data_IF_405734190748
#
_entry.id   IF_405734190748
#
_cell.length_a   1.000
_cell.length_b   1.000
_cell.length_c   1.000
_cell.angle_alpha   90.00
_cell.angle_beta   90.00
_cell.angle_gamma   90.00
#
_symmetry.space_group_name_H-M   'P 1'
#
loop_
_entity.id
_entity.type
_entity.pdbx_description
1 polymer ?
#
# COMPACT_ATOMS: atom_id res chain seq x y z
N UNK A 1 24.89 -19.34 -41.20
CA UNK A 1 24.14 -18.54 -40.46
C UNK A 1 22.85 -19.16 -40.03
N UNK A 2 22.71 -20.22 -38.62
CA UNK A 2 21.40 -20.50 -38.99
C UNK A 2 20.71 -19.69 -37.95
N UNK A 3 19.44 -18.82 -38.82
CA UNK A 3 18.37 -18.10 -37.81
C UNK A 3 17.77 -19.10 -37.56
N UNK A 4 17.91 -19.68 -36.64
CA UNK A 4 16.93 -20.64 -35.44
C UNK A 4 16.15 -19.61 -34.39
N UNK A 5 17.08 -18.38 -33.97
CA UNK A 5 16.41 -17.45 -33.43
C UNK A 5 14.83 -16.65 -33.20
N UNK A 6 13.91 -16.88 -32.28
CA UNK A 6 12.76 -16.36 -32.42
C UNK A 6 13.41 -15.11 -31.39
N UNK A 7 12.65 -13.51 -31.72
CA UNK A 7 12.97 -12.73 -31.22
C UNK A 7 12.42 -12.90 -29.27
N UNK A 8 13.06 -13.07 -28.49
CA UNK A 8 12.49 -13.69 -26.89
C UNK A 8 11.80 -13.12 -26.72
N UNK A 9 11.50 -11.39 -26.65
CA UNK A 9 10.42 -10.83 -26.17
C UNK A 9 8.97 -11.35 -27.27
N UNK A 10 8.71 -11.78 -28.62
CA UNK A 10 7.64 -12.82 -29.04
C UNK A 10 7.23 -13.74 -27.85
N UNK A 11 8.14 -13.98 -27.28
CA UNK A 11 7.68 -15.81 -26.94
C UNK A 11 7.30 -15.00 -25.19
N UNK A 12 7.91 -14.43 -24.35
CA UNK A 12 8.15 -13.55 -23.33
C UNK A 12 6.54 -13.17 -23.40
N UNK A 13 5.89 -12.25 -24.58
CA UNK A 13 4.95 -11.61 -24.51
C UNK A 13 3.79 -12.42 -24.50
N UNK A 14 3.64 -13.61 -26.02
CA UNK A 14 2.41 -14.08 -25.62
C UNK A 14 2.62 -15.24 -24.60
N UNK A 15 3.28 -15.42 -23.77
CA UNK A 15 2.88 -16.13 -22.26
C UNK A 15 1.66 -15.55 -21.55
N UNK A 16 1.14 -14.35 -21.55
CA UNK A 16 0.23 -13.96 -21.04
C UNK A 16 -1.20 -14.55 -21.49
N UNK A 17 -1.19 -14.77 -22.74
CA UNK A 17 -2.60 -15.54 -23.27
C UNK A 17 -2.51 -16.93 -23.67
N UNK A 18 -1.47 -17.39 -23.62
CA UNK A 18 -1.27 -19.70 -23.83
C UNK A 18 -0.90 -19.22 -22.18
N UNK A 19 -0.56 -19.17 -21.11
CA UNK A 19 -0.07 -19.41 -19.72
C UNK A 19 -1.86 -19.81 -19.28
N UNK A 20 -3.03 -18.84 -19.92
CA UNK A 20 -4.37 -18.83 -19.83
C UNK A 20 -5.21 -19.36 -20.18
N UNK A 21 -4.70 -20.61 -21.59
CA UNK A 21 -4.91 -21.37 -22.64
C UNK A 21 -5.47 -20.44 -24.02
N UNK A 22 -4.86 -19.65 -24.43
CA UNK A 22 -5.76 -19.04 -25.75
C UNK A 22 -5.12 -20.15 -26.70
N UNK A 23 -5.86 -20.66 -27.69
CA UNK A 23 -5.56 -21.13 -29.11
C UNK A 23 -5.95 -20.37 -30.32
N UNK A 24 -4.68 -20.25 -30.92
CA UNK A 24 -4.79 -20.04 -31.99
C UNK A 24 -6.00 -20.52 -33.43
N UNK A 25 -6.24 -22.05 -32.79
CA UNK A 25 -7.11 -22.74 -33.88
C UNK A 25 -8.63 -22.41 -33.30
N UNK A 26 -9.05 -20.97 -32.52
CA UNK A 26 -10.34 -20.54 -31.68
C UNK A 26 -11.32 -22.14 -30.69
N UNK A 27 -10.16 -22.94 -30.45
CA UNK A 27 -10.17 -23.63 -29.43
C UNK A 27 -9.85 -23.03 -28.16
N UNK A 28 -9.86 -21.66 -27.59
CA UNK A 28 -9.12 -21.30 -26.49
C UNK A 28 -10.07 -21.55 -25.16
N UNK A 29 -9.66 -21.77 -23.90
CA UNK A 29 -9.94 -21.90 -22.56
C UNK A 29 -11.14 -21.26 -22.38
N UNK A 30 -11.96 -21.66 -21.24
CA UNK A 30 -12.45 -20.83 -20.58
C UNK A 30 -12.16 -20.02 -19.56
N UNK A 31 -10.91 -20.47 -19.16
CA UNK A 31 -10.08 -19.17 -18.70
C UNK A 31 -9.71 -18.33 -19.23
N UNK A 32 -9.31 -18.34 -20.59
CA UNK A 32 -8.56 -17.18 -21.08
C UNK A 32 -9.97 -16.26 -21.62
N UNK A 33 -11.23 -16.85 -22.12
CA UNK A 33 -12.21 -15.77 -22.18
C UNK A 33 -13.03 -15.03 -21.15
N UNK A 34 -12.79 -15.70 -20.09
CA UNK A 34 -12.78 -14.79 -18.84
C UNK A 34 -11.61 -14.01 -18.41
N UNK A 35 -10.77 -13.94 -18.36
CA UNK A 35 -9.19 -13.49 -17.83
C UNK A 35 -8.96 -12.17 -19.13
N UNK A 36 -9.00 -12.60 -20.09
CA UNK A 36 -8.88 -11.92 -21.51
C UNK A 36 -9.77 -10.72 -21.79
N UNK A 37 -9.77 -9.31 -22.40
CA UNK A 37 -8.63 -8.41 -21.99
C UNK A 37 -7.99 -8.43 -20.97
N UNK A 38 -6.85 -8.24 -20.18
CA UNK A 38 -5.99 -8.18 -18.93
C UNK A 38 -6.47 -6.76 -18.44
N UNK A 39 -7.21 -6.20 -17.38
CA UNK A 39 -7.26 -5.33 -17.12
C UNK A 39 -6.41 -4.50 -16.55
N UNK A 40 -4.89 -4.76 -16.04
CA UNK A 40 -3.91 -4.29 -16.06
C UNK A 40 -2.82 -5.14 -16.26
N UNK A 41 -2.06 -4.52 -17.57
CA UNK A 41 -0.20 -5.05 -16.86
C UNK A 41 0.57 -3.96 -16.09
N UNK A 42 0.61 -4.44 -15.33
CA UNK A 42 1.99 -3.96 -14.00
C UNK A 42 3.03 -4.68 -14.15
N UNK A 43 3.81 -3.67 -14.53
CA UNK A 43 5.36 -4.06 -14.90
C UNK A 43 6.27 -3.34 -14.63
N UNK A 44 7.72 -3.31 -14.71
CA UNK A 44 8.72 -2.50 -14.85
C UNK A 44 8.88 -1.45 -15.72
N UNK A 45 9.07 -0.23 -15.26
CA UNK A 45 8.90 0.91 -16.23
C UNK A 45 10.63 0.59 -17.81
N UNK A 46 11.60 0.13 -17.47
CA UNK A 46 12.45 -0.78 -18.14
C UNK A 46 11.91 -1.73 -19.48
N UNK A 47 10.86 -2.54 -19.01
CA UNK A 47 10.16 -3.21 -19.86
C UNK A 47 9.01 -2.18 -21.16
N UNK A 48 8.36 -1.17 -21.15
CA UNK A 48 7.65 -0.43 -20.60
C UNK A 48 7.21 -0.28 -22.51
N UNK A 49 8.29 -0.36 -23.08
CA UNK A 49 7.90 -0.75 -24.37
C UNK A 49 7.65 -1.87 -25.19
N UNK A 50 7.96 -3.00 -24.45
CA UNK A 50 7.45 -4.10 -25.25
C UNK A 50 6.18 -4.17 -24.73
N UNK A 51 5.59 -3.47 -24.12
CA UNK A 51 4.01 -3.92 -23.29
C UNK A 51 3.20 -2.68 -23.94
N UNK A 52 3.97 -1.68 -24.45
CA UNK A 52 3.45 -0.90 -24.81
C UNK A 52 2.95 -0.40 -26.05
N UNK A 53 4.32 -0.66 -27.33
CA UNK A 53 4.54 -1.31 -28.71
C UNK A 53 4.34 -2.76 -29.19
N UNK A 54 5.21 -3.07 -28.61
CA UNK A 54 5.29 -4.87 -29.60
C UNK A 54 4.18 -5.38 -28.77
N UNK A 55 3.28 -5.46 -28.11
CA UNK A 55 2.11 -6.55 -27.13
C UNK A 55 1.28 -5.88 -28.16
N UNK A 56 1.29 -4.95 -28.12
CA UNK A 56 -0.22 -4.41 -28.86
C UNK A 56 -0.41 -4.76 -30.39
N UNK A 57 1.11 -4.22 -30.97
CA UNK A 57 1.16 -4.99 -32.59
C UNK A 57 0.74 -6.45 -32.57
N UNK A 58 1.32 -7.53 -31.72
CA UNK A 58 1.34 -8.80 -31.71
C UNK A 58 -0.12 -9.22 -31.61
N UNK A 59 -1.33 -8.90 -30.56
CA UNK A 59 -2.79 -8.55 -30.45
C UNK A 59 -3.26 -8.42 -31.42
N UNK A 60 -3.13 -7.24 -32.21
CA UNK A 60 -3.82 -6.79 -33.02
C UNK A 60 -3.49 -7.70 -34.52
N UNK A 61 -2.19 -8.26 -34.83
CA UNK A 61 -2.09 -9.18 -36.19
C UNK A 61 -2.75 -10.33 -35.49
N UNK A 62 -2.99 -10.85 -34.00
CA UNK A 62 -3.75 -12.11 -34.07
C UNK A 62 -5.25 -11.36 -34.21
N UNK A 63 -5.69 -10.49 -33.96
CA UNK A 63 -6.74 -10.25 -34.03
C UNK A 63 -7.94 -10.20 -32.24
N UNK A 64 -6.85 -10.11 -31.61
CA UNK A 64 -7.26 -10.35 -29.94
C UNK A 64 -7.61 -8.94 -29.49
N UNK A 65 -7.92 -8.65 -28.29
CA UNK A 65 -8.41 -7.50 -27.44
C UNK A 65 -7.15 -7.34 -27.06
N UNK A 66 -7.15 -5.46 -27.36
CA UNK A 66 -5.80 -5.27 -26.34
C UNK A 66 -6.23 -4.92 -24.50
N UNK A 67 -4.95 -5.17 -24.04
CA UNK A 67 -5.23 -5.11 -22.37
C UNK A 67 -5.74 -3.35 -21.90
N UNK A 68 -6.66 -3.26 -21.32
CA UNK A 68 -7.02 -1.99 -20.76
C UNK A 68 -6.05 -1.15 -20.38
N UNK A 69 -5.50 -1.17 -19.71
CA UNK A 69 -4.08 -0.55 -19.13
C UNK A 69 -3.11 -1.08 -18.89
N UNK A 70 -1.60 -0.49 -19.40
CA UNK A 70 -0.51 -0.75 -18.94
C UNK A 70 0.30 0.52 -17.84
N UNK A 71 0.69 -0.30 -17.00
CA UNK A 71 1.33 0.69 -15.73
C UNK A 71 2.90 0.16 -15.71
N UNK A 72 3.56 1.21 -15.64
CA UNK A 72 5.11 1.04 -15.42
C UNK A 72 5.31 1.48 -13.90
N UNK A 73 6.07 0.74 -12.77
CA UNK A 73 6.43 0.83 -11.76
C UNK A 73 7.81 1.51 -11.89
N UNK A 74 8.12 2.48 -11.05
CA UNK A 74 10.01 3.01 -10.92
C UNK A 74 10.65 1.76 -9.98
N UNK A 75 12.36 2.13 -10.79
CA UNK A 75 12.77 1.31 -9.77
C UNK A 75 13.46 1.28 -8.74
N UNK A 76 13.40 0.06 -8.09
CA UNK A 76 14.12 0.48 -6.35
C UNK A 76 15.64 0.66 -6.27
N UNK A 77 16.06 1.43 -6.06
CA UNK A 77 17.87 1.56 -6.35
C UNK A 77 18.43 1.49 -4.92
N UNK A 78 19.61 1.08 -4.76
CA UNK A 78 20.47 1.02 -3.65
C UNK A 78 21.47 1.74 -3.72
N UNK A 79 21.48 2.43 -2.84
CA UNK A 79 22.12 4.12 -3.11
C UNK A 79 22.41 5.10 -4.24
N UNK A 80 23.22 5.39 -4.93
CA UNK A 80 22.77 6.11 -5.94
C UNK A 80 22.69 5.26 -7.05
N UNK A 81 22.21 3.88 -7.36
CA UNK A 81 22.34 3.06 -8.40
C UNK A 81 21.40 1.89 -8.34
N UNK A 82 21.32 1.38 -9.59
CA UNK A 82 20.48 0.28 -9.63
C UNK A 82 21.14 -1.10 -9.22
N UNK A 83 20.43 -1.60 -8.55
CA UNK A 83 20.90 -3.38 -7.69
C UNK A 83 21.55 -4.33 -9.21
N UNK A 84 22.51 -4.61 -8.54
CA UNK A 84 23.36 -5.64 -9.89
C UNK A 84 24.10 -6.75 -9.40
N UNK A 85 23.98 -7.86 -9.58
CA UNK A 85 24.49 -9.02 -9.46
C UNK A 85 25.98 -9.02 -9.52
N UNK A 86 26.17 -8.38 -10.21
CA UNK A 86 27.81 -8.34 -10.77
C UNK A 86 28.66 -6.93 -9.92
N UNK A 87 27.91 -6.37 -9.28
CA UNK A 87 28.34 -5.26 -8.38
C UNK A 87 28.20 -5.91 -6.86
N UNK A 88 27.65 -7.01 -6.79
CA UNK A 88 27.05 -7.32 -5.23
C UNK A 88 26.27 -6.80 -4.08
N UNK A 89 25.97 -5.42 -4.61
CA UNK A 89 24.80 -4.45 -4.23
C UNK A 89 23.46 -5.09 -3.89
N UNK A 90 23.01 -6.39 -4.11
CA UNK A 90 21.61 -6.59 -4.34
C UNK A 90 21.32 -7.20 -2.68
N UNK A 91 19.78 -6.40 -2.95
CA UNK A 91 19.08 -6.64 -1.02
C UNK A 91 18.23 -7.71 -1.81
N UNK A 92 18.50 -9.08 -0.91
CA UNK A 92 16.96 -9.69 -1.19
C UNK A 92 16.10 -9.85 -0.31
N UNK A 93 14.86 -10.16 -1.17
CA UNK A 93 13.75 -9.57 0.35
C UNK A 93 13.45 -10.76 1.15
N UNK A 94 14.01 -11.93 0.61
CA UNK A 94 14.12 -12.98 1.72
C UNK A 94 14.53 -12.51 3.17
N UNK A 95 16.06 -11.76 2.76
CA UNK A 95 16.67 -11.23 3.86
C UNK A 95 16.27 -10.24 4.75
N UNK A 96 15.78 -9.59 3.93
CA UNK A 96 14.95 -8.52 4.37
C UNK A 96 13.40 -8.96 5.31
N UNK A 97 13.11 -9.86 5.01
CA UNK A 97 11.70 -10.61 5.74
C UNK A 97 12.27 -11.32 6.46
N UNK A 98 13.64 -12.30 6.39
CA UNK A 98 13.79 -12.62 8.20
C UNK A 98 14.26 -11.55 9.25
N UNK A 99 14.70 -10.76 8.47
CA UNK A 99 15.40 -9.57 9.73
C UNK A 99 14.09 -8.82 10.24
N UNK A 100 13.29 -8.20 9.28
CA UNK A 100 12.29 -7.07 9.77
C UNK A 100 11.06 -7.51 9.97
N UNK A 101 10.55 -8.94 9.23
CA UNK A 101 9.11 -9.43 9.28
C UNK A 101 8.93 -8.91 7.83
N UNK A 102 7.50 -9.40 7.67
CA UNK A 102 6.82 -9.64 6.11
C UNK A 102 6.24 -8.20 5.85
N UNK A 103 5.34 -7.95 6.86
CA UNK A 103 4.53 -6.87 6.96
C UNK A 103 5.27 -5.28 6.69
N UNK A 104 6.68 -5.24 7.71
CA UNK A 104 7.10 -3.92 7.72
C UNK A 104 8.15 -4.17 6.22
N UNK A 105 8.80 -5.07 5.41
CA UNK A 105 9.37 -4.58 4.51
C UNK A 105 8.03 -4.45 3.04
N UNK A 106 6.83 -5.01 3.36
CA UNK A 106 5.99 -4.71 2.39
C UNK A 106 5.61 -3.44 2.83
N UNK A 107 5.51 -2.50 3.84
CA UNK A 107 5.08 -1.06 4.16
C UNK A 107 6.10 -0.45 3.83
N UNK A 108 7.27 -1.03 3.53
CA UNK A 108 8.07 -0.13 3.24
C UNK A 108 7.97 0.22 1.59
N UNK A 109 8.22 -1.10 1.02
CA UNK A 109 8.16 -1.03 -0.36
C UNK A 109 6.99 -0.31 -1.27
N UNK A 110 5.65 -0.51 -0.07
CA UNK A 110 4.59 0.03 -0.84
C UNK A 110 4.56 2.11 -0.24
N UNK A 111 5.26 1.86 0.43
CA UNK A 111 5.66 3.63 1.00
C UNK A 111 6.42 4.57 0.32
N UNK A 112 7.84 3.50 0.22
CA UNK A 112 8.78 4.51 -0.49
C UNK A 112 9.07 4.39 -2.17
N UNK A 113 8.32 3.53 -2.71
CA UNK A 113 7.93 3.68 -3.72
C UNK A 113 7.01 5.04 -4.39
N UNK A 114 6.83 5.85 -4.66
CA UNK A 114 6.23 7.01 -5.71
C UNK A 114 6.34 6.39 -6.90
N UNK A 115 5.02 5.98 -7.27
CA UNK A 115 5.22 5.67 -9.03
C UNK A 115 5.89 7.14 -9.34
N UNK A 116 5.46 7.96 -9.33
CA UNK A 116 6.12 9.02 -10.27
C UNK A 116 7.96 9.29 -10.05
N UNK A 117 8.56 8.46 -9.29
CA UNK A 117 9.89 8.55 -9.32
C UNK A 117 10.66 7.13 -8.58
N UNK A 118 11.67 7.41 -8.79
CA UNK A 118 12.94 5.71 -8.16
C UNK A 118 12.93 5.90 -6.83
N UNK A 119 12.86 5.12 -5.91
CA UNK A 119 12.54 4.43 -5.07
C UNK A 119 14.08 4.49 -4.68
N UNK A 120 14.36 4.42 -3.22
CA UNK A 120 15.82 4.14 -2.67
C UNK A 120 15.24 3.38 -1.37
N UNK A 121 16.15 2.11 -1.49
CA UNK A 121 16.45 1.18 -0.18
C UNK A 121 17.36 1.04 -0.03
N UNK A 122 17.44 1.34 1.89
CA UNK A 122 18.90 0.80 2.72
C UNK A 122 17.84 0.73 3.84
N UNK A 123 19.34 0.32 4.71
CA UNK A 123 19.24 -0.35 5.88
C UNK A 123 18.60 0.36 7.23
N UNK A 124 18.91 1.62 6.90
CA UNK A 124 18.81 2.83 7.52
C UNK A 124 17.27 2.91 7.77
N UNK A 125 17.05 3.52 6.53
CA UNK A 125 15.68 4.18 5.93
C UNK A 125 14.81 2.96 6.36
N UNK A 126 14.94 2.02 6.22
CA UNK A 126 13.99 0.32 6.78
C UNK A 126 13.95 1.48 8.08
N UNK A 127 14.77 1.42 8.98
CA UNK A 127 14.88 1.01 10.17
C UNK A 127 14.16 2.50 10.78
N UNK A 128 14.28 3.33 10.22
CA UNK A 128 13.85 4.73 10.41
C UNK A 128 12.20 4.51 10.06
N UNK A 129 11.98 4.10 9.13
CA UNK A 129 10.25 3.63 8.87
C UNK A 129 9.79 3.19 9.93
N UNK A 130 10.22 1.81 10.53
CA UNK A 130 9.55 0.89 11.52
C UNK A 130 9.60 1.69 12.73
N UNK A 131 10.59 2.58 12.77
CA UNK A 131 10.12 2.82 14.26
C UNK A 131 9.62 4.57 14.23
N UNK A 132 9.63 5.53 13.00
CA UNK A 132 8.90 7.09 12.79
C UNK A 132 6.81 6.30 13.10
N UNK A 133 6.73 5.47 11.62
CA UNK A 133 5.46 5.23 11.65
C UNK A 133 4.86 4.38 12.34
N UNK A 134 5.76 2.75 12.03
CA UNK A 134 5.02 1.59 12.39
C UNK A 134 5.41 1.75 14.07
N UNK A 135 5.94 2.46 14.55
CA UNK A 135 6.30 1.87 16.12
C UNK A 135 5.78 3.02 16.90
N UNK A 136 6.21 4.20 16.44
CA UNK A 136 6.01 5.73 17.13
C UNK A 136 4.56 6.08 16.61
N UNK A 137 3.77 6.20 15.61
CA UNK A 137 2.58 6.35 14.97
C UNK A 137 1.72 5.54 15.15
N UNK A 138 1.70 4.38 14.37
CA UNK A 138 0.44 3.10 14.69
C UNK A 138 0.52 2.29 16.06
N UNK A 139 1.94 1.83 16.33
CA UNK A 139 1.72 1.38 17.38
C UNK A 139 1.42 1.64 18.94
N UNK A 140 1.87 3.23 18.66
CA UNK A 140 1.73 3.86 19.70
C UNK A 140 0.30 4.59 20.00
N UNK A 141 -0.36 4.61 19.02
CA UNK A 141 -1.75 4.74 18.63
C UNK A 141 -2.35 3.85 19.38
N UNK A 142 -2.31 2.61 18.67
CA UNK A 142 -3.22 1.21 19.51
C UNK A 142 -2.65 0.98 20.53
N UNK A 143 -1.03 1.12 20.94
CA UNK A 143 -0.74 0.62 22.68
C UNK A 143 -1.87 2.05 23.51
N UNK A 144 -1.74 2.83 23.38
CA UNK A 144 -2.04 4.01 24.21
C UNK A 144 -3.95 3.33 24.46
N UNK A 145 -4.50 3.70 23.33
CA UNK A 145 -6.27 3.32 22.91
C UNK A 145 -6.16 2.15 23.97
N UNK A 146 -5.94 1.02 23.36
CA UNK A 146 -6.36 -0.42 24.29
C UNK A 146 -5.53 0.03 25.84
N UNK A 147 -4.59 0.24 26.07
CA UNK A 147 -4.08 0.70 27.29
C UNK A 147 -5.09 1.37 28.11
N UNK A 148 -5.71 2.21 27.87
CA UNK A 148 -5.87 3.53 28.59
C UNK A 148 -8.03 2.37 28.58
N UNK A 149 -8.49 2.04 27.73
CA UNK A 149 -9.49 1.24 27.09
C UNK A 149 -9.75 0.18 28.65
N UNK A 150 -8.82 -0.88 28.61
CA UNK A 150 -8.55 -1.74 29.86
C UNK A 150 -8.44 -0.75 31.20
N UNK A 151 -7.74 -0.04 31.22
CA UNK A 151 -7.30 0.36 32.80
C UNK A 151 -8.34 1.00 33.42
N UNK A 152 -9.15 2.06 32.31
CA UNK A 152 -10.29 3.05 33.13
C UNK A 152 -11.88 2.19 32.58
N UNK A 153 -11.68 1.61 31.54
CA UNK A 153 -13.21 0.89 31.31
C UNK A 153 -12.88 -0.86 31.61
N UNK A 154 -12.61 -1.28 32.12
CA UNK A 154 -11.78 -3.08 31.69
C UNK A 154 -11.94 -3.57 30.23
N UNK A 155 -11.58 -2.84 29.27
CA UNK A 155 -11.65 -3.13 27.83
C UNK A 155 -12.82 -2.90 27.10
N UNK A 156 -13.56 -2.51 27.87
CA UNK A 156 -15.38 -2.40 27.44
C UNK A 156 -15.70 -0.99 27.16
N UNK A 157 -15.75 -0.39 26.44
CA UNK A 157 -15.74 1.31 26.05
C UNK A 157 -17.44 1.67 25.33
N UNK A 158 -18.10 1.82 26.50
CA UNK A 158 -19.65 2.46 25.59
C UNK A 158 -19.49 4.00 25.31
N UNK A 159 -20.48 3.94 24.18
CA UNK A 159 -21.11 5.05 23.55
C UNK A 159 -21.83 6.29 24.67
N UNK A 160 -21.77 6.66 24.98
CA UNK A 160 -22.11 8.02 26.01
C UNK A 160 -22.58 9.12 25.53
N UNK A 161 -22.03 9.55 24.37
CA UNK A 161 -22.90 10.69 23.30
C UNK A 161 -22.04 12.22 24.04
N UNK A 162 -20.90 12.08 25.07
CA UNK A 162 -20.40 13.34 25.93
C UNK A 162 -19.55 14.14 24.21
N UNK A 163 -19.84 13.90 23.62
CA UNK A 163 -19.05 15.05 22.07
C UNK A 163 -18.96 16.13 22.63
N UNK A 164 -17.47 17.14 22.33
CA UNK A 164 -17.60 17.79 21.84
C UNK A 164 -16.99 19.31 20.98
N UNK A 165 -16.76 20.26 20.71
CA UNK A 165 -15.86 20.79 19.68
C UNK A 165 -14.83 20.35 18.78
N UNK A 166 -13.98 19.44 19.25
CA UNK A 166 -12.79 18.73 18.97
C UNK A 166 -13.07 17.78 18.32
N UNK A 167 -14.06 16.75 18.50
CA UNK A 167 -14.25 15.75 18.11
C UNK A 167 -14.86 15.91 16.82
N UNK A 168 -15.52 16.77 16.41
CA UNK A 168 -16.04 16.85 15.00
C UNK A 168 -14.76 17.55 14.10
N UNK A 169 -13.88 17.90 14.23
CA UNK A 169 -12.35 17.96 13.34
C UNK A 169 -11.84 16.44 13.68
N UNK A 170 -11.88 15.33 14.21
CA UNK A 170 -11.30 14.18 14.70
C UNK A 170 -12.27 13.50 13.13
N UNK A 171 -13.64 13.80 13.56
CA UNK A 171 -14.55 12.99 12.89
C UNK A 171 -14.61 13.86 11.13
N UNK A 172 -14.29 14.43 10.80
CA UNK A 172 -13.83 15.28 9.86
C UNK A 172 -12.61 14.61 8.80
N UNK A 173 -11.80 14.54 9.34
CA UNK A 173 -10.54 14.00 8.79
C UNK A 173 -11.22 12.62 8.67
N UNK A 174 -11.38 11.66 9.94
CA UNK A 174 -11.79 10.08 9.81
C UNK A 174 -12.33 9.98 8.50
N UNK A 175 -13.86 10.84 8.37
CA UNK A 175 -14.87 10.45 7.26
C UNK A 175 -14.43 11.07 5.78
N UNK A 176 -13.67 12.49 6.05
CA UNK A 176 -12.61 12.81 4.79
C UNK A 176 -11.78 11.49 3.92
N UNK A 177 -10.96 10.82 5.07
CA UNK A 177 -9.70 9.86 5.11
C UNK A 177 -10.22 8.82 3.55
N UNK A 178 -10.99 8.11 3.90
CA UNK A 178 -11.95 7.57 2.48
C UNK A 178 -11.77 7.88 0.87
N UNK A 179 -12.42 9.04 0.84
CA UNK A 179 -12.32 9.89 -0.18
C UNK A 179 -11.01 9.60 -0.75
N UNK A 180 -9.88 10.29 0.17
CA UNK A 180 -8.76 10.98 -0.59
C UNK A 180 -8.15 9.49 -0.83
N UNK A 181 -8.22 8.54 0.12
CA UNK A 181 -7.65 7.00 -0.25
C UNK A 181 -8.05 6.30 -1.53
N UNK A 182 -9.21 6.49 -1.88
CA UNK A 182 -9.81 5.63 -2.91
C UNK A 182 -9.27 6.51 -4.34
N UNK A 183 -9.49 7.61 -4.06
CA UNK A 183 -9.09 8.74 -5.34
C UNK A 183 -7.37 8.55 -5.92
N UNK A 184 -6.94 8.12 -4.81
CA UNK A 184 -5.63 7.71 -4.98
C UNK A 184 -5.11 6.52 -5.18
N UNK A 185 -5.45 5.96 -4.89
CA UNK A 185 -5.43 4.38 -4.93
C UNK A 185 -6.03 4.41 -6.52
N UNK A 186 -7.30 4.50 -7.38
CA UNK A 186 -7.69 4.72 -8.50
C UNK A 186 -6.66 5.47 -9.68
N UNK A 187 -6.11 6.34 -8.75
CA UNK A 187 -4.66 7.27 -9.53
C UNK A 187 -3.27 6.41 -9.38
N UNK A 188 -3.28 4.82 -9.04
CA UNK A 188 -1.93 4.42 -8.70
C UNK A 188 -1.13 4.45 -7.28
N UNK A 189 -1.44 5.81 -6.72
CA UNK A 189 -0.74 6.96 -5.76
C UNK A 189 -1.09 5.77 -4.65
N UNK A 190 -0.34 4.84 -4.25
CA UNK A 190 -0.23 3.92 -3.36
C UNK A 190 0.69 4.25 -2.18
N UNK A 191 1.52 4.74 -2.26
CA UNK A 191 2.47 5.67 -1.63
C UNK A 191 1.92 6.90 -0.61
N UNK A 192 1.45 8.13 -1.76
CA UNK A 192 0.26 8.57 -0.95
C UNK A 192 -0.89 8.30 -0.34
N UNK A 193 -1.44 7.65 -0.62
CA UNK A 193 -2.88 6.68 0.21
C UNK A 193 -2.45 6.38 1.03
N UNK A 194 -1.33 5.32 1.65
CA UNK A 194 -0.73 5.37 2.86
C UNK A 194 -0.33 6.51 3.79
N UNK A 195 0.02 7.41 2.83
CA UNK A 195 0.32 9.33 3.77
C UNK A 195 -0.76 9.53 4.42
N UNK A 196 -2.10 9.56 3.40
CA UNK A 196 -3.11 9.98 3.92
C UNK A 196 -3.57 8.95 4.65
N UNK A 197 -3.52 7.65 5.22
CA UNK A 197 -3.72 6.89 6.28
C UNK A 197 -2.88 7.40 7.63
N UNK A 198 -1.60 7.12 7.31
CA UNK A 198 -0.80 7.72 9.08
C UNK A 198 -0.82 8.95 8.71
N UNK A 199 -1.26 9.86 7.95
CA UNK A 199 -2.16 11.69 8.00
C UNK A 199 -3.03 11.02 9.28
N UNK A 200 -4.22 10.46 9.21
CA UNK A 200 -5.33 10.12 9.75
C UNK A 200 -4.66 9.31 11.46
N UNK A 201 -4.00 8.47 11.36
CA UNK A 201 -3.16 7.96 12.74
C UNK A 201 -2.92 9.41 13.89
N UNK A 202 -1.72 10.16 13.07
CA UNK A 202 -1.35 11.43 13.61
C UNK A 202 -1.96 11.91 13.94
N UNK A 203 -3.34 12.48 13.47
CA UNK A 203 -4.19 13.30 13.96
C UNK A 203 -5.27 12.30 15.82
N UNK A 204 -5.56 11.03 14.94
CA UNK A 204 -5.79 10.36 16.10
C UNK A 204 -4.59 10.30 17.77
N UNK A 205 -3.43 10.15 17.43
CA UNK A 205 -2.80 10.41 18.23
C UNK A 205 -2.45 11.98 18.90
N UNK A 206 -3.15 12.84 17.80
CA UNK A 206 -3.00 14.32 18.82
C UNK A 206 -4.11 14.32 19.51
N UNK A 207 -4.93 14.45 19.00
CA UNK A 207 -6.62 14.11 19.51
C UNK A 207 -6.74 13.28 21.05
N UNK A 208 -5.64 12.25 21.15
CA UNK A 208 -5.48 11.87 22.48
C UNK A 208 -4.76 12.71 23.57
N UNK A 209 -3.98 13.42 22.73
CA UNK A 209 -2.95 14.07 23.73
C UNK A 209 -4.09 16.14 24.03
N UNK A 210 -5.24 16.20 22.92
CA UNK A 210 -5.64 17.22 22.84
C UNK A 210 -6.83 17.36 23.90
N UNK A 211 -7.79 15.82 24.20
CA UNK A 211 -8.18 15.78 25.32
C UNK A 211 -8.03 14.84 26.51
N UNK A 212 -6.42 15.20 26.62
CA UNK A 212 -6.28 14.52 27.96
C UNK A 212 -6.63 13.66 28.71
N UNK A 213 -7.08 12.15 28.12
CA UNK A 213 -8.03 10.77 28.86
C UNK A 213 -7.23 10.77 30.27
N UNK A 214 -5.78 11.25 30.31
CA UNK A 214 -5.36 10.69 31.95
C UNK A 214 -6.04 11.93 32.71
N UNK A 215 -6.34 13.05 32.10
CA UNK A 215 -6.78 14.12 33.37
C UNK A 215 -8.23 13.61 33.29
N UNK A 216 -9.06 13.50 32.49
CA UNK A 216 -10.51 13.40 32.80
C UNK A 216 -10.84 11.93 33.49
N UNK A 217 -10.36 11.05 33.51
CA UNK A 217 -9.64 10.21 34.54
C UNK A 217 -9.69 10.46 35.91
N UNK A 218 -9.60 11.47 36.31
CA UNK A 218 -9.01 11.82 37.53
C UNK A 218 -10.28 12.67 38.72
N UNK A 219 -11.19 12.68 37.39
CA UNK A 219 -12.89 13.35 37.62
C UNK A 219 -13.29 12.56 37.23
N UNK A 220 -14.43 11.71 38.79
CA UNK A 220 -15.60 10.88 38.02
C UNK A 220 -17.02 11.37 37.24
N UNK A 221 -16.97 12.89 37.13
CA UNK A 221 -18.14 13.91 36.34
C UNK A 221 -17.89 13.65 35.17
N UNK A 222 -16.72 13.47 35.04
CA UNK A 222 -16.42 13.14 33.50
C UNK A 222 -15.75 11.94 32.69
N UNK A 223 -16.50 11.14 33.32
CA UNK A 223 -16.56 9.42 32.95
C UNK A 223 -16.82 9.38 31.50
N UNK A 224 -18.08 10.25 31.31
CA UNK A 224 -18.87 9.75 29.92
C UNK A 224 -18.10 10.88 29.12
N UNK A 225 -17.36 11.54 28.78
CA UNK A 225 -16.86 12.17 28.16
C UNK A 225 -15.18 11.93 27.90
N UNK A 226 -14.71 11.15 29.05
CA UNK A 226 -13.82 10.20 29.17
C UNK A 226 -13.91 8.94 27.64
N UNK A 227 -14.84 8.10 28.12
CA UNK A 227 -15.76 7.20 27.46
C UNK A 227 -16.08 7.46 25.40
N UNK A 228 -15.89 8.68 25.99
CA UNK A 228 -16.59 9.30 24.34
C UNK A 228 -15.32 9.44 23.77
N UNK A 229 -14.25 9.95 24.35
CA UNK A 229 -12.96 10.28 23.40
C UNK A 229 -12.15 8.83 23.55
N UNK A 230 -12.40 7.66 24.47
CA UNK A 230 -11.55 6.68 23.58
C UNK A 230 -12.22 5.85 22.61
N UNK A 231 -13.55 6.09 23.00
CA UNK A 231 -14.58 5.34 21.44
C UNK A 231 -13.99 5.99 19.97
N UNK A 232 -14.05 7.05 20.03
CA UNK A 232 -13.97 7.89 19.04
C UNK A 232 -12.11 7.67 18.55
N UNK A 233 -11.33 7.69 19.28
CA UNK A 233 -10.41 6.93 18.85
C UNK A 233 -9.91 5.72 18.42
N UNK A 234 -10.63 4.89 19.02
CA UNK A 234 -10.77 3.19 18.74
C UNK A 234 -11.39 3.09 17.74
N UNK A 235 -12.52 3.57 17.21
CA UNK A 235 -13.29 3.62 15.85
C UNK A 235 -12.52 4.28 14.41
N UNK A 236 -11.69 5.52 14.88
CA UNK A 236 -11.47 6.19 13.94
C UNK A 236 -9.68 4.84 13.76
N UNK A 237 -8.92 4.27 14.51
CA UNK A 237 -7.82 3.59 14.39
C UNK A 237 -8.13 2.21 13.48
#
# INVERSE_FOLDING_TARGET
MYKRQVYVWLDALTNYITGIGYDAEGNSSEQYKKLWPADLHLIGKDIIRFHTIYWPIFLMALNEPLPKQVFGHPWLLQGDGKMSKSKGNVLYADDLVDFFGVDAVRYFVLHEMPFENDGVISWELMVERLNSDLANTLGNLVNRTISMSNKYFGGVVADKGAAEAVDEDLKAVVTGTYDKVAAKMEGWRVADAITDIFTLFKRCNKYIDETEPWVLAKDPAKADRLATCLLYTSDAA
#
